data_IF_483691514401
#
_entry.id   IF_483691514401
#
_cell.length_a   1.000
_cell.length_b   1.000
_cell.length_c   1.000
_cell.angle_alpha   90.00
_cell.angle_beta   90.00
_cell.angle_gamma   90.00
#
_symmetry.space_group_name_H-M   'P 1'
#
loop_
_entity.id
_entity.type
_entity.pdbx_description
1 polymer ?
#
# COMPACT_ATOMS: atom_id res chain seq x y z
N UNK A 1 9.40 0.15 -8.58
CA UNK A 1 8.48 -0.97 -8.24
C UNK A 1 9.18 -2.49 -9.01
N UNK A 2 9.69 -3.46 -7.78
CA UNK A 2 9.90 -4.41 -8.62
C UNK A 2 9.17 -5.85 -8.92
N UNK A 3 9.14 -6.34 -9.62
CA UNK A 3 8.33 -7.66 -9.98
C UNK A 3 7.39 -7.89 -9.43
N UNK A 4 6.44 -6.92 -9.28
CA UNK A 4 4.86 -6.61 -9.15
C UNK A 4 3.71 -6.08 -10.34
N UNK A 5 4.26 -6.02 -11.52
CA UNK A 5 3.86 -5.81 -12.75
C UNK A 5 2.65 -6.25 -13.13
N UNK A 6 2.27 -7.69 -12.50
CA UNK A 6 1.28 -8.54 -12.82
C UNK A 6 0.21 -8.28 -12.00
N UNK A 7 0.57 -7.68 -10.54
CA UNK A 7 -0.50 -7.50 -9.66
C UNK A 7 -0.94 -5.69 -10.04
N UNK A 8 -0.14 -4.89 -10.41
CA UNK A 8 -0.44 -3.52 -10.61
C UNK A 8 -1.36 -3.95 -11.78
N UNK A 9 -0.79 -4.22 -12.61
CA UNK A 9 -2.03 -4.74 -13.76
C UNK A 9 -3.25 -5.17 -13.51
N UNK A 10 -3.43 -6.28 -13.10
CA UNK A 10 -4.40 -6.68 -12.13
C UNK A 10 -5.25 -5.66 -11.25
N UNK A 11 -4.69 -5.09 -10.59
CA UNK A 11 -5.29 -3.49 -9.82
C UNK A 11 -5.79 -2.38 -10.44
N UNK A 12 -5.30 -2.29 -11.46
CA UNK A 12 -5.31 -0.96 -12.71
C UNK A 12 -6.68 -1.57 -13.27
N UNK A 13 -7.11 -2.39 -13.91
CA UNK A 13 -8.12 -2.99 -14.70
C UNK A 13 -9.31 -3.47 -13.83
N UNK A 14 -9.49 -4.07 -13.02
CA UNK A 14 -10.02 -4.62 -12.02
C UNK A 14 -11.04 -3.63 -11.34
N UNK A 15 -10.69 -2.36 -11.19
CA UNK A 15 -11.37 -0.66 -10.71
C UNK A 15 -12.58 -0.38 -12.14
N UNK A 16 -11.91 -0.84 -13.54
CA UNK A 16 -12.85 -0.18 -15.05
C UNK A 16 -13.58 -1.36 -15.14
N UNK A 17 -13.40 -2.53 -14.51
CA UNK A 17 -14.48 -3.67 -14.53
C UNK A 17 -15.89 -3.12 -13.97
N UNK A 18 -17.57 -3.09 -14.63
CA UNK A 18 -18.48 -3.14 -14.38
C UNK A 18 -18.69 -4.36 -12.73
N UNK A 19 -19.30 -3.91 -11.62
CA UNK A 19 -19.72 -5.17 -10.77
C UNK A 19 -20.90 -5.95 -11.25
N UNK A 20 -21.08 -7.25 -11.24
CA UNK A 20 -22.60 -7.53 -11.50
C UNK A 20 -23.86 -6.64 -11.12
N UNK A 21 -24.96 -7.03 -11.46
CA UNK A 21 -25.83 -5.98 -11.89
C UNK A 21 -26.67 -5.85 -10.46
N UNK A 22 -26.38 -6.48 -9.55
CA UNK A 22 -26.92 -6.39 -8.36
C UNK A 22 -26.30 -5.61 -7.07
N UNK A 23 -25.02 -5.33 -6.99
CA UNK A 23 -24.09 -4.95 -6.27
C UNK A 23 -23.19 -3.73 -6.48
N UNK A 24 -23.53 -2.11 -6.32
CA UNK A 24 -22.58 -1.46 -6.58
C UNK A 24 -20.94 -1.76 -5.90
N UNK A 25 -20.91 -2.21 -5.01
CA UNK A 25 -19.55 -2.60 -4.57
C UNK A 25 -19.04 -3.53 -4.63
N UNK A 26 -17.46 -3.54 -4.83
CA UNK A 26 -16.64 -4.45 -5.01
C UNK A 26 -15.52 -4.10 -4.01
N UNK A 27 -14.88 -5.54 -3.18
CA UNK A 27 -13.87 -5.51 -2.38
C UNK A 27 -12.19 -6.10 -3.11
N UNK A 28 -11.62 -5.63 -3.14
CA UNK A 28 -10.15 -6.76 -3.49
C UNK A 28 -8.94 -6.68 -2.10
N UNK A 29 -9.28 -7.85 -1.81
CA UNK A 29 -8.29 -7.35 -1.36
C UNK A 29 -6.46 -8.01 -1.25
N UNK A 30 -5.91 -7.36 -1.20
CA UNK A 30 -4.66 -7.54 -1.15
C UNK A 30 -3.57 -8.29 0.40
N UNK A 31 -3.35 -9.58 0.27
CA UNK A 31 -3.05 -10.44 0.98
C UNK A 31 -1.47 -10.49 1.25
N UNK A 32 -0.91 -10.83 2.32
CA UNK A 32 0.57 -11.41 2.47
C UNK A 32 1.19 -11.44 3.53
N UNK A 33 2.67 -11.79 3.96
CA UNK A 33 2.73 -11.61 5.52
C UNK A 33 3.66 -10.06 5.61
N UNK A 34 3.92 -9.77 6.73
CA UNK A 34 4.41 -8.54 7.21
C UNK A 34 5.63 -8.42 6.27
N UNK A 35 5.99 -6.73 5.98
CA UNK A 35 7.07 -6.32 5.18
C UNK A 35 7.10 -6.51 3.93
N UNK A 36 6.30 -7.29 3.42
CA UNK A 36 5.74 -7.80 2.14
C UNK A 36 5.67 -6.85 0.88
N UNK A 37 5.36 -5.43 1.27
CA UNK A 37 4.85 -4.45 0.39
C UNK A 37 3.47 -4.26 0.23
N UNK A 38 2.56 -4.94 0.76
CA UNK A 38 1.11 -4.33 0.59
C UNK A 38 0.63 -3.16 0.42
N UNK A 39 0.59 -2.46 1.29
CA UNK A 39 0.79 -1.07 1.23
C UNK A 39 1.60 -0.59 -0.04
N UNK A 40 2.88 -0.54 -0.25
CA UNK A 40 3.34 -0.30 -1.52
C UNK A 40 2.77 -0.38 -2.18
N UNK A 41 2.17 -1.68 -2.75
CA UNK A 41 1.50 -1.81 -4.16
C UNK A 41 0.18 -0.92 -4.25
N UNK A 42 -0.60 -1.17 -2.86
CA UNK A 42 -1.73 -0.20 -3.02
C UNK A 42 -1.63 0.80 -2.91
N UNK A 43 -0.55 1.66 -2.52
CA UNK A 43 0.38 3.22 -2.71
C UNK A 43 0.23 3.62 -4.46
N UNK A 44 1.00 2.90 -4.80
CA UNK A 44 1.07 3.00 -6.22
C UNK A 44 0.26 2.88 -7.23
N UNK A 45 -0.58 2.12 -6.97
CA UNK A 45 -2.15 1.93 -7.52
C UNK A 45 -3.57 3.24 -7.22
N UNK A 46 -2.98 3.63 -5.86
CA UNK A 46 -3.65 4.94 -5.48
C UNK A 46 -3.22 6.16 -5.98
N UNK A 47 -2.13 6.19 -6.49
CA UNK A 47 -1.38 7.18 -7.26
C UNK A 47 -1.15 7.22 -8.54
N UNK A 48 -1.98 5.97 -9.07
CA UNK A 48 -1.19 5.76 -10.81
C UNK A 48 -2.77 7.18 -11.52
N UNK A 49 -2.01 7.16 -12.27
CA UNK A 49 -3.47 8.15 -13.37
C UNK A 49 -4.46 7.75 -13.26
N UNK A 50 -3.71 6.55 -14.10
CA UNK A 50 -5.30 5.86 -14.64
C UNK A 50 -6.47 5.70 -13.70
N UNK A 51 -6.10 5.45 -12.78
CA UNK A 51 -6.91 5.46 -10.82
C UNK A 51 -7.43 6.75 -10.92
N UNK A 52 -6.69 7.51 -11.29
CA UNK A 52 -7.01 9.42 -10.71
C UNK A 52 -7.68 9.29 -11.44
N UNK A 53 -7.84 9.40 -12.65
CA UNK A 53 -8.89 10.28 -14.02
C UNK A 53 -9.92 8.87 -14.08
N UNK A 54 -9.96 7.89 -13.89
CA UNK A 54 -11.95 7.03 -13.36
C UNK A 54 -12.37 6.71 -12.54
N UNK A 55 -11.73 7.74 -11.28
CA UNK A 55 -12.74 7.55 -9.90
C UNK A 55 -12.86 9.47 -9.72
N UNK A 56 -14.04 9.44 -9.57
CA UNK A 56 -14.58 10.85 -8.95
C UNK A 56 -13.68 11.15 -7.69
N UNK A 57 -13.90 10.39 -6.59
CA UNK A 57 -13.22 10.60 -5.60
C UNK A 57 -12.18 9.36 -5.32
N UNK A 58 -11.47 9.39 -4.16
CA UNK A 58 -10.34 7.86 -3.57
C UNK A 58 -10.31 8.93 -2.87
N UNK A 59 -10.01 7.76 -1.62
CA UNK A 59 -9.71 7.96 0.01
C UNK A 59 -9.10 6.67 0.21
N UNK A 60 -7.93 7.06 1.26
CA UNK A 60 -6.98 6.80 1.83
C UNK A 60 -6.85 6.63 3.07
N UNK A 61 -7.51 5.13 3.97
CA UNK A 61 -7.49 5.28 5.57
C UNK A 61 -5.90 3.94 5.86
N UNK A 62 -5.94 4.59 7.27
CA UNK A 62 -5.40 3.13 7.44
C UNK A 62 -6.33 2.56 9.13
N UNK A 63 -6.20 1.48 8.70
CA UNK A 63 -6.94 0.65 9.88
C UNK A 63 -6.14 0.23 10.65
N UNK A 64 -6.12 1.00 12.22
CA UNK A 64 -5.58 0.43 13.31
C UNK A 64 -5.84 -1.24 13.57
N UNK A 65 -5.04 -2.24 14.49
CA UNK A 65 -5.29 -3.12 14.97
C UNK A 65 -7.08 -3.07 15.60
N UNK A 66 -7.08 -2.14 16.56
CA UNK A 66 -8.51 -1.86 17.02
C UNK A 66 -8.95 -1.12 15.69
N UNK A 67 -10.53 -1.72 15.43
CA UNK A 67 -11.81 -1.08 14.46
C UNK A 67 -11.86 0.13 15.29
N UNK A 68 -12.20 1.63 14.70
CA UNK A 68 -12.82 2.36 14.73
C UNK A 68 -13.90 3.11 13.99
N UNK A 69 -14.86 2.19 13.87
CA UNK A 69 -16.19 2.96 13.00
C UNK A 69 -16.13 4.58 12.76
N UNK A 70 -16.26 5.26 14.16
CA UNK A 70 -16.15 6.63 14.37
C UNK A 70 -15.44 7.01 13.36
N UNK A 71 -14.24 6.95 14.24
CA UNK A 71 -12.98 7.58 13.67
C UNK A 71 -12.47 7.50 11.81
N UNK A 72 -12.88 5.81 11.79
CA UNK A 72 -12.57 5.57 10.05
C UNK A 72 -13.56 6.44 9.10
N UNK A 73 -14.69 6.74 10.13
CA UNK A 73 -15.75 7.21 9.05
C UNK A 73 -15.62 8.78 9.15
N UNK A 74 -14.55 9.45 10.18
CA UNK A 74 -14.76 10.67 10.12
C UNK A 74 -13.35 10.87 9.23
N UNK A 75 -12.30 10.25 9.41
CA UNK A 75 -11.47 10.39 8.59
C UNK A 75 -11.85 10.62 6.60
N UNK A 76 -12.96 9.65 6.34
CA UNK A 76 -13.38 9.27 5.42
C UNK A 76 -14.14 10.71 5.07
N UNK A 77 -14.85 11.14 5.80
CA UNK A 77 -15.14 12.66 5.56
C UNK A 77 -14.00 14.04 5.48
N UNK A 78 -13.55 13.94 6.28
CA UNK A 78 -12.48 14.83 6.35
C UNK A 78 -11.82 14.77 4.98
N UNK A 79 -11.46 13.40 4.29
CA UNK A 79 -10.96 13.26 2.95
C UNK A 79 -11.46 13.82 2.08
N UNK A 80 -12.88 13.62 2.35
CA UNK A 80 -13.84 13.76 0.94
C UNK A 80 -14.34 15.50 0.86
N UNK A 81 -14.10 16.34 1.80
CA UNK A 81 -14.47 17.54 2.12
C UNK A 81 -13.64 18.53 1.48
N UNK A 82 -13.70 19.09 0.34
CA UNK A 82 -13.01 19.93 -0.47
C UNK A 82 -12.45 21.29 0.62
N UNK A 83 -13.57 21.88 0.91
CA UNK A 83 -13.47 23.07 1.70
C UNK A 83 -12.86 22.31 3.64
N UNK A 84 -12.14 23.61 4.16
CA UNK A 84 -11.75 23.53 5.33
C UNK A 84 -13.09 24.44 6.09
N UNK A 85 -14.18 24.26 5.96
CA UNK A 85 -15.56 24.51 6.35
C UNK A 85 -16.43 23.98 6.84
N UNK A 86 -16.25 22.48 6.94
CA UNK A 86 -17.35 21.47 7.48
C UNK A 86 -16.75 21.09 9.43
N UNK A 87 -16.74 22.45 10.03
CA UNK A 87 -16.16 22.51 11.11
C UNK A 87 -17.21 21.41 12.03
N UNK A 88 -17.94 21.19 11.76
CA UNK A 88 -19.17 20.06 11.43
C UNK A 88 -18.58 18.08 11.91
N UNK A 89 -17.23 18.24 10.75
CA UNK A 89 -16.58 16.61 11.06
C UNK A 89 -15.78 16.60 12.40
N UNK A 90 -14.98 18.06 12.41
CA UNK A 90 -14.31 18.06 13.52
C UNK A 90 -14.99 17.78 14.85
N UNK A 91 -16.03 19.02 14.86
CA UNK A 91 -16.62 18.59 16.34
C UNK A 91 -18.05 17.25 16.68
N UNK A 92 -18.60 17.03 15.85
CA UNK A 92 -18.94 15.89 15.63
C UNK A 92 -18.78 14.82 16.70
N UNK A 93 -19.29 14.43 17.93
CA UNK A 93 -19.26 12.73 18.30
C UNK A 93 -20.39 11.81 17.93
N UNK A 94 -21.07 12.09 16.89
CA UNK A 94 -21.98 11.70 16.67
C UNK A 94 -21.74 10.60 15.26
N UNK A 95 -22.43 9.11 15.13
CA UNK A 95 -21.83 8.77 14.36
C UNK A 95 -23.04 8.46 12.88
N UNK A 96 -24.43 8.82 13.48
CA UNK A 96 -25.22 8.90 12.22
C UNK A 96 -25.00 10.22 11.87
N UNK A 97 -24.99 11.24 12.40
CA UNK A 97 -24.42 12.50 11.74
C UNK A 97 -23.05 11.94 10.73
N UNK A 98 -22.02 11.94 10.92
CA UNK A 98 -21.09 11.34 10.04
C UNK A 98 -21.44 10.54 8.68
N UNK A 99 -22.09 9.36 9.10
CA UNK A 99 -22.79 8.58 8.19
C UNK A 99 -23.91 9.44 7.18
N UNK A 100 -24.15 10.57 7.58
CA UNK A 100 -25.39 11.19 6.81
C UNK A 100 -24.78 12.24 5.99
N UNK A 101 -23.82 12.60 6.51
CA UNK A 101 -22.17 13.56 6.15
C UNK A 101 -21.52 12.88 5.03
N UNK A 102 -21.00 11.60 5.34
CA UNK A 102 -20.51 11.01 3.94
C UNK A 102 -21.46 10.76 2.91
N UNK A 103 -22.65 10.28 3.12
CA UNK A 103 -23.57 10.75 2.14
C UNK A 103 -24.24 11.55 1.03
N UNK A 104 -23.82 12.99 1.78
CA UNK A 104 -23.97 13.80 1.61
C UNK A 104 -22.69 14.23 0.60
N UNK A 105 -21.58 14.53 0.93
CA UNK A 105 -20.07 14.30 0.60
C UNK A 105 -20.01 13.86 -0.86
N UNK A 106 -20.78 12.39 -0.94
CA UNK A 106 -20.59 11.48 -2.59
C UNK A 106 -22.34 12.08 -3.25
N UNK A 107 -22.48 12.57 -3.32
CA UNK A 107 -23.96 12.94 -4.07
C UNK A 107 -22.97 13.53 -5.67
N UNK A 108 -23.86 13.38 -6.33
CA UNK A 108 -23.42 13.73 -7.43
C UNK A 108 -22.00 12.92 -8.28
N UNK A 109 -21.97 12.14 -7.45
CA UNK A 109 -20.08 11.19 -7.86
C UNK A 109 -20.85 9.79 -8.40
N UNK A 110 -19.86 9.15 -9.36
CA UNK A 110 -20.72 8.23 -9.93
C UNK A 110 -19.66 6.80 -9.49
N UNK A 111 -18.52 7.36 -8.98
CA UNK A 111 -17.61 6.05 -9.02
C UNK A 111 -16.28 6.55 -7.85
N UNK A 112 -16.37 5.55 -6.89
CA UNK A 112 -15.42 6.17 -5.47
C UNK A 112 -14.82 5.04 -5.19
N UNK A 113 -13.45 5.65 -4.73
CA UNK A 113 -12.22 4.54 -4.45
C UNK A 113 -12.45 4.38 -2.98
N UNK A 114 -12.04 3.55 -1.78
CA UNK A 114 -11.80 3.70 -0.50
C UNK A 114 -10.69 2.63 -0.12
N UNK A 115 -9.43 2.72 -0.09
CA UNK A 115 -8.47 1.93 0.01
C UNK A 115 -8.20 1.93 1.91
N UNK A 116 -8.81 0.87 2.31
CA UNK A 116 -8.47 0.33 3.95
C UNK A 116 -7.12 -0.63 4.12
N UNK A 117 -6.33 0.45 4.67
CA UNK A 117 -5.06 -0.24 4.45
C UNK A 117 -4.39 -1.12 6.23
N UNK A 118 -4.08 -2.22 6.13
CA UNK A 118 -3.30 -3.01 7.76
C UNK A 118 -5.08 -3.53 8.28
N UNK A 119 -6.06 -4.29 8.15
CA UNK A 119 -7.17 -4.42 8.09
C UNK A 119 -7.11 -5.67 9.15
N UNK A 120 -7.59 -5.91 10.55
CA UNK A 120 -6.90 -6.56 11.50
C UNK A 120 -8.43 -7.50 11.70
N UNK A 121 -9.62 -7.32 11.72
CA UNK A 121 -10.99 -7.31 12.13
C UNK A 121 -11.87 -7.84 11.22
N UNK A 122 -13.47 -8.46 11.07
CA UNK A 122 -14.26 -8.41 10.48
C UNK A 122 -14.91 -7.07 10.53
N UNK A 123 -14.96 -6.56 11.60
CA UNK A 123 -15.63 -4.81 11.65
C UNK A 123 -15.52 -3.93 10.91
N UNK A 124 -14.51 -3.99 9.69
CA UNK A 124 -14.83 -2.95 8.64
C UNK A 124 -15.50 -2.85 8.15
N UNK A 125 -16.43 -4.55 7.82
CA UNK A 125 -17.47 -4.04 7.34
C UNK A 125 -18.98 -3.84 7.57
N UNK A 126 -18.86 -3.21 8.69
CA UNK A 126 -19.43 -2.15 9.15
C UNK A 126 -19.84 -0.82 8.26
N UNK A 127 -18.89 -0.49 7.65
CA UNK A 127 -18.37 0.28 6.78
C UNK A 127 -19.56 0.34 5.33
N UNK A 128 -19.95 -0.83 4.95
CA UNK A 128 -20.13 -1.10 4.17
C UNK A 128 -22.11 -0.70 3.74
N UNK A 129 -22.54 -0.77 5.09
CA UNK A 129 -23.83 -0.03 5.59
C UNK A 129 -24.23 1.24 5.01
N UNK A 130 -23.50 2.33 5.17
CA UNK A 130 -23.50 3.76 4.64
C UNK A 130 -23.29 3.76 3.58
N UNK A 131 -22.54 3.11 2.86
CA UNK A 131 -21.72 3.29 1.70
C UNK A 131 -22.84 2.78 0.76
N UNK A 132 -23.57 1.74 0.73
CA UNK A 132 -24.63 0.98 0.09
C UNK A 132 -25.89 1.72 -0.15
N UNK A 133 -26.23 2.69 0.68
CA UNK A 133 -27.03 3.67 0.93
C UNK A 133 -26.83 5.14 0.18
N UNK A 134 -26.00 5.07 -0.56
CA UNK A 134 -25.45 6.16 -1.71
C UNK A 134 -26.21 5.95 -3.44
N UNK A 135 -25.67 6.91 -3.97
CA UNK A 135 -26.17 6.68 -5.40
C UNK A 135 -24.80 6.51 -6.42
N UNK A 136 -24.07 5.67 -5.72
CA UNK A 136 -23.08 5.50 -6.47
C UNK A 136 -22.86 4.76 -7.32
N UNK A 137 -22.73 4.49 -8.47
CA UNK A 137 -22.86 3.70 -9.54
C UNK A 137 -21.55 2.41 -9.44
N UNK A 138 -20.37 2.97 -8.61
CA UNK A 138 -19.20 2.22 -8.40
C UNK A 138 -18.62 2.40 -7.16
N UNK A 139 -18.43 2.03 -5.98
CA UNK A 139 -17.75 1.53 -5.22
C UNK A 139 -16.58 0.09 -5.33
N UNK A 140 -15.28 0.79 -5.20
CA UNK A 140 -14.11 -0.41 -4.78
C UNK A 140 -13.55 0.40 -3.51
N UNK A 141 -13.34 -0.80 -3.16
CA UNK A 141 -12.62 -0.71 -1.87
C UNK A 141 -11.54 -2.18 -1.89
N UNK A 142 -10.38 -1.23 -1.87
CA UNK A 142 -9.05 -2.14 -1.62
C UNK A 142 -8.90 -1.83 0.26
N UNK A 143 -8.45 -3.90 0.29
CA UNK A 143 -8.32 -3.94 1.92
C UNK A 143 -6.81 -4.39 1.74
N UNK A 144 -6.00 -3.99 2.50
CA UNK A 144 -4.62 -4.59 2.56
C UNK A 144 -4.70 -5.56 4.05
N UNK A 145 -4.25 -6.51 3.91
CA UNK A 145 -4.21 -7.32 5.66
C UNK A 145 -3.29 -7.88 4.94
N UNK A 146 -3.02 -8.78 6.40
CA UNK A 146 -1.89 -10.27 6.94
C UNK A 146 -2.17 -11.63 6.34
N UNK A 147 -3.60 -11.86 7.25
CA UNK A 147 -4.40 -12.65 6.62
C UNK A 147 -6.02 -12.91 6.04
N UNK A 148 -6.76 -13.52 5.61
CA UNK A 148 -7.74 -13.46 5.04
C UNK A 148 -8.91 -13.50 6.17
N UNK A 149 -8.88 -13.27 7.00
CA UNK A 149 -9.65 -13.64 8.42
C UNK A 149 -10.80 -12.37 8.26
N UNK A 150 -10.25 -10.98 8.32
CA UNK A 150 -10.75 -9.75 8.19
C UNK A 150 -12.12 -9.99 6.93
N UNK A 151 -11.71 -11.07 6.15
CA UNK A 151 -12.42 -10.82 4.65
C UNK A 151 -14.09 -12.03 5.16
N UNK A 152 -14.25 -12.67 5.98
CA UNK A 152 -14.54 -13.70 6.18
C UNK A 152 -16.58 -12.95 6.08
N UNK A 153 -17.33 -13.96 5.29
CA UNK A 153 -18.56 -13.98 5.17
C UNK A 153 -18.95 -12.81 3.85
N UNK A 154 -17.61 -12.04 3.59
CA UNK A 154 -17.83 -11.29 2.19
C UNK A 154 -17.95 -12.24 1.26
N UNK A 155 -19.39 -12.33 0.51
CA UNK A 155 -19.42 -12.76 -0.95
C UNK A 155 -18.62 -11.95 -1.50
N UNK A 156 -16.48 -11.80 -1.54
CA UNK A 156 -16.19 -11.23 -2.67
C UNK A 156 -16.22 -12.03 -3.97
N UNK A 157 -16.72 -11.24 -4.75
CA UNK A 157 -16.83 -11.41 -6.06
C UNK A 157 -15.86 -12.53 -6.38
N UNK A 158 -16.08 -13.53 -6.94
CA UNK A 158 -15.67 -14.89 -6.96
C UNK A 158 -14.12 -14.76 -8.05
N UNK A 159 -13.63 -13.78 -8.24
CA UNK A 159 -12.72 -13.60 -8.97
C UNK A 159 -11.03 -12.61 -9.18
N UNK A 160 -11.08 -11.56 -7.96
CA UNK A 160 -10.04 -10.98 -7.72
C UNK A 160 -9.93 -11.01 -5.66
N UNK A 161 -8.62 -12.07 -5.69
CA UNK A 161 -7.78 -11.72 -4.41
C UNK A 161 -6.24 -11.46 -5.08
N UNK A 162 -5.73 -10.51 -4.68
CA UNK A 162 -3.93 -10.55 -4.72
C UNK A 162 -3.25 -11.14 -3.59
N UNK A 163 -2.77 -12.43 -3.82
CA UNK A 163 -2.17 -12.97 -3.33
C UNK A 163 -0.08 -12.33 -3.39
N UNK A 164 0.34 -11.47 -2.48
CA UNK A 164 1.46 -11.05 -2.48
C UNK A 164 2.59 -11.97 -1.79
N UNK A 165 3.40 -12.28 -2.74
CA UNK A 165 4.07 -13.33 -2.49
C UNK A 165 5.95 -13.05 -2.03
N UNK A 166 6.62 -12.97 -1.43
CA UNK A 166 8.13 -12.83 -1.39
C UNK A 166 9.17 -12.40 -2.66
N UNK A 167 9.92 -11.94 -2.89
CA UNK A 167 10.40 -11.57 -3.86
C UNK A 167 11.82 -12.34 -4.30
N UNK A 168 11.33 -12.94 -5.61
CA UNK A 168 12.81 -13.95 -5.56
C UNK A 168 13.73 -13.78 -7.21
N UNK A 169 14.62 -14.37 -7.66
CA UNK A 169 15.58 -13.95 -8.71
C UNK A 169 16.15 -13.05 -9.04
N UNK A 170 16.05 -12.20 -10.16
CA UNK A 170 16.75 -10.92 -10.73
C UNK A 170 15.80 -9.54 -10.64
N UNK A 171 14.49 -9.46 -9.77
CA UNK A 171 13.90 -8.54 -9.08
C UNK A 171 14.50 -8.15 -7.64
N UNK A 172 14.44 -9.85 -6.89
CA UNK A 172 15.19 -9.76 -5.79
C UNK A 172 16.84 -9.34 -5.75
N UNK A 173 17.30 -9.73 -6.75
CA UNK A 173 18.87 -9.11 -6.66
C UNK A 173 18.96 -7.58 -6.89
N UNK A 174 18.46 -7.15 -7.88
CA UNK A 174 18.04 -5.87 -8.17
C UNK A 174 17.81 -4.66 -7.34
N UNK A 175 16.85 -4.75 -6.38
CA UNK A 175 16.46 -3.91 -5.70
C UNK A 175 17.67 -4.59 -4.46
N UNK A 176 17.93 -5.02 -4.21
CA UNK A 176 19.39 -5.14 -3.30
C UNK A 176 20.32 -4.52 -3.44
N UNK A 177 20.98 -4.84 -4.60
CA UNK A 177 21.81 -3.42 -5.34
C UNK A 177 21.04 -2.39 -5.06
N UNK A 178 19.89 -1.85 -5.45
CA UNK A 178 19.54 -0.46 -5.67
C UNK A 178 19.72 -0.44 -3.97
N UNK A 179 19.42 -0.89 -3.30
CA UNK A 179 19.15 -0.38 -1.75
C UNK A 179 20.45 -0.21 -1.14
N UNK A 180 21.79 -1.16 -1.49
CA UNK A 180 23.12 -0.92 -1.13
C UNK A 180 23.86 0.20 -1.93
N UNK A 181 24.04 0.43 -3.07
CA UNK A 181 24.84 1.00 -4.10
C UNK A 181 23.77 2.42 -4.53
N UNK A 182 22.64 2.85 -4.48
CA UNK A 182 21.84 3.25 -4.97
C UNK A 182 22.14 3.84 -6.08
N UNK A 183 22.85 4.81 -6.34
CA UNK A 183 22.96 4.98 -8.03
C UNK A 183 24.32 4.71 -8.57
N UNK A 184 25.05 4.35 -7.76
CA UNK A 184 26.54 3.69 -8.08
C UNK A 184 26.40 2.12 -8.47
N UNK A 185 27.61 2.03 -9.74
CA UNK A 185 27.73 0.89 -10.50
C UNK A 185 28.35 -0.15 -9.39
N UNK A 186 27.11 -1.42 -9.45
CA UNK A 186 27.98 -2.56 -8.32
C UNK A 186 29.33 -3.53 -9.24
N UNK A 187 29.43 -2.68 -10.31
CA UNK A 187 30.80 -3.46 -10.64
C UNK A 187 32.42 -2.65 -10.24
N UNK A 188 31.89 -1.28 -9.73
CA UNK A 188 32.80 -0.80 -9.05
C UNK A 188 33.04 -1.39 -7.75
N UNK A 189 32.77 -2.54 -7.03
CA UNK A 189 33.39 -2.98 -6.02
C UNK A 189 34.21 -4.59 -6.48
N UNK A 190 34.82 -4.68 -5.25
CA UNK A 190 35.26 -6.45 -5.16
C UNK A 190 34.28 -7.38 -5.58
N UNK A 191 34.80 -8.27 -6.28
CA UNK A 191 33.83 -9.46 -6.49
C UNK A 191 33.76 -10.69 -5.28
N UNK A 192 34.46 -10.12 -3.36
CA UNK A 192 34.23 -10.24 -2.14
C UNK A 192 33.09 -10.09 -1.98
N UNK A 193 32.81 -8.57 -1.97
CA UNK A 193 31.37 -7.62 -1.67
C UNK A 193 30.22 -7.93 -2.85
N UNK A 194 30.18 -8.74 -3.53
CA UNK A 194 29.68 -9.55 -4.19
C UNK A 194 29.29 -10.67 -3.91
N UNK A 195 30.06 -11.36 -3.32
CA UNK A 195 29.81 -12.91 -2.85
C UNK A 195 29.11 -12.71 -1.32
N UNK A 196 29.65 -11.23 -0.63
CA UNK A 196 28.68 -11.31 1.09
C UNK A 196 27.44 -10.96 0.70
N UNK A 197 27.37 -10.21 -0.57
CA UNK A 197 25.67 -9.86 -0.77
C UNK A 197 24.59 -10.91 -0.91
N UNK A 198 25.78 -11.52 -2.34
CA UNK A 198 24.57 -12.88 -2.31
C UNK A 198 24.26 -13.67 -0.55
N UNK A 199 25.32 -13.86 -0.09
CA UNK A 199 25.23 -14.89 0.83
C UNK A 199 24.38 -13.91 1.50
N UNK A 200 24.13 -12.60 2.10
CA UNK A 200 23.22 -11.53 2.86
C UNK A 200 21.83 -12.12 2.18
N UNK A 201 21.74 -12.05 0.77
CA UNK A 201 20.18 -12.03 0.28
C UNK A 201 19.61 -13.24 0.34
N UNK A 202 19.89 -14.46 0.58
CA UNK A 202 19.71 -15.82 0.56
C UNK A 202 19.52 -15.65 2.27
N UNK A 203 19.92 -15.44 3.42
CA UNK A 203 19.41 -15.66 4.38
C UNK A 203 18.31 -14.50 4.67
N UNK A 204 17.88 -13.18 4.17
CA UNK A 204 17.29 -12.32 3.69
C UNK A 204 15.56 -13.11 3.61
N UNK A 205 15.68 -14.31 3.11
CA UNK A 205 14.23 -15.23 2.74
C UNK A 205 13.13 -14.06 1.29
N UNK A 206 13.82 -13.25 0.38
CA UNK A 206 12.86 -12.86 -0.29
C UNK A 206 11.94 -11.59 0.40
N UNK A 207 12.27 -11.16 1.43
CA UNK A 207 11.53 -10.18 1.97
C UNK A 207 11.80 -9.00 1.91
N UNK A 208 11.20 -7.80 1.32
CA UNK A 208 11.35 -6.51 0.93
C UNK A 208 12.20 -5.62 1.86
N UNK A 209 11.24 -5.71 2.87
CA UNK A 209 11.29 -4.74 4.36
C UNK A 209 12.88 -5.51 4.45
N UNK A 210 13.23 -6.36 5.12
CA UNK A 210 14.40 -6.77 5.72
C UNK A 210 15.18 -6.42 4.69
N UNK A 211 15.44 -6.62 3.71
CA UNK A 211 16.37 -6.43 2.88
C UNK A 211 16.22 -4.95 2.48
N UNK A 212 15.62 -3.81 2.56
CA UNK A 212 15.59 -2.47 2.68
C UNK A 212 16.66 -2.11 3.97
N UNK A 213 15.97 -2.61 4.99
CA UNK A 213 16.82 -2.58 6.20
C UNK A 213 18.15 -2.52 6.36
N UNK A 214 18.42 -3.80 5.68
CA UNK A 214 20.23 -4.75 5.44
C UNK A 214 20.90 -4.04 4.83
N UNK A 215 20.44 -3.50 3.13
CA UNK A 215 20.44 -3.39 2.22
C UNK A 215 21.35 -1.24 2.71
N UNK A 216 20.92 -0.33 3.46
CA UNK A 216 20.60 0.60 3.93
C UNK A 216 22.18 0.45 5.13
N UNK A 217 22.13 -0.45 5.78
CA UNK A 217 22.78 -0.89 6.77
C UNK A 217 24.52 -1.65 6.24
N UNK A 218 24.37 -1.98 4.98
CA UNK A 218 25.15 -2.69 4.46
C UNK A 218 25.78 -1.37 3.23
N UNK A 219 25.26 -0.35 3.23
CA UNK A 219 25.39 1.06 2.55
C UNK A 219 26.49 1.70 3.40
N UNK A 220 25.93 1.97 4.28
CA UNK A 220 26.38 2.87 5.73
C UNK A 220 27.83 2.30 6.08
N UNK A 221 28.10 0.82 6.23
CA UNK A 221 29.41 0.49 6.16
C UNK A 221 30.32 0.84 5.13
N UNK A 222 29.86 0.51 4.04
CA UNK A 222 30.66 0.50 2.45
C UNK A 222 31.05 2.15 2.40
N UNK A 223 30.43 3.56 2.67
CA UNK A 223 30.69 4.64 2.51
C UNK A 223 31.68 4.91 3.96
N UNK A 224 31.10 4.28 5.20
CA UNK A 224 32.80 4.76 5.83
C UNK A 224 33.64 4.25 5.85
N UNK A 225 34.11 3.10 5.14
CA UNK A 225 35.21 2.51 4.81
C UNK A 225 36.03 3.08 3.57
N UNK A 226 35.01 3.63 2.69
CA UNK A 226 35.55 4.50 1.45
C UNK A 226 36.04 5.85 1.88
N UNK A 227 35.15 6.59 3.13
CA UNK A 227 36.27 7.54 4.04
C UNK A 227 37.53 7.39 4.91
N UNK A 228 37.47 5.85 5.65
CA UNK A 228 38.81 5.88 6.15
C UNK A 228 39.85 5.62 5.32
N UNK A 229 39.51 5.32 4.02
CA UNK A 229 40.05 4.64 2.89
C UNK A 229 41.02 6.53 2.42
N UNK A 230 40.21 7.22 2.17
CA UNK A 230 40.68 8.92 1.90
C UNK A 230 41.25 9.06 3.28
N UNK A 231 41.28 8.79 4.21
CA UNK A 231 42.19 9.51 5.55
C UNK A 231 43.03 8.90 5.87
N UNK A 232 43.03 7.22 5.50
CA UNK A 232 44.78 6.72 5.28
C UNK A 232 45.62 7.31 3.92
N UNK A 233 45.06 7.45 2.79
CA UNK A 233 45.39 8.40 1.86
C UNK A 233 46.35 9.53 2.01
N UNK A 234 45.15 10.73 2.54
CA UNK A 234 45.29 12.04 3.25
C UNK A 234 46.69 11.97 3.91
N UNK A 235 47.07 10.81 5.19
CA UNK A 235 47.89 10.67 6.14
C UNK A 235 49.02 10.66 5.65
N UNK A 236 49.10 9.58 5.12
CA UNK A 236 49.92 8.37 4.88
C UNK A 236 50.38 7.95 3.47
N UNK A 237 50.05 8.48 2.58
CA UNK A 237 50.21 8.69 1.19
C UNK A 237 51.27 9.69 1.12
N UNK A 238 52.48 8.82 0.73
CA UNK A 238 54.23 9.34 0.18
C UNK A 238 54.61 8.15 -0.91
#
# INVERSE_FOLDING_TARGET
>A
MYGRDRQIEKLIKVPQERPNINNNISVVPILGMGGIGKTTLAQFVFNNPEIENYFDKKVWIFVSALFDRFRITKEIVQSLSIDATSKFSYETTNLDLLESELKRCLIGKKKFLLVLDDVWSTEWQQLLAPLKLTSIESIKIIVTSRDPTPLAGLKIQYGYRILLESLYGSYYKSFFIDCVFGNDDPDNYSLALQSIGEQIMEKLKGSPLAKEAVGKVVRDVICLRSIGSMYWIVIYGK
#
